data_IF_138786497619
#
_entry.id   IF_138786497619
#
_cell.length_a   1.000
_cell.length_b   1.000
_cell.length_c   1.000
_cell.angle_alpha   90.00
_cell.angle_beta   90.00
_cell.angle_gamma   90.00
#
_symmetry.space_group_name_H-M   'P 1'
#
loop_
_entity.id
_entity.type
_entity.pdbx_description
1 polymer ?
#
# COMPACT_ATOMS: atom_id res chain seq x y z
N UNK A 1 -8.85 -17.02 10.40
CA UNK A 1 -7.36 -15.86 10.24
C UNK A 1 -7.66 -14.98 9.52
N UNK A 2 -8.16 -14.00 10.02
CA UNK A 2 -8.77 -12.57 9.20
C UNK A 2 -7.38 -11.69 8.57
N UNK A 3 -7.49 -10.98 7.30
CA UNK A 3 -7.02 -10.35 6.07
C UNK A 3 -6.85 -9.07 7.37
N UNK A 4 -5.86 -8.50 8.29
CA UNK A 4 -6.16 -7.11 8.65
C UNK A 4 -5.98 -6.44 7.41
N UNK A 5 -6.75 -5.38 7.14
CA UNK A 5 -6.87 -4.37 6.07
C UNK A 5 -7.07 -3.13 6.54
N UNK A 6 -6.00 -2.09 6.19
CA UNK A 6 -5.71 -0.71 6.90
C UNK A 6 -6.58 0.31 5.88
N UNK A 7 -7.05 1.27 6.56
CA UNK A 7 -7.45 2.56 5.85
C UNK A 7 -7.14 3.60 6.30
N UNK A 8 -6.06 4.18 5.27
CA UNK A 8 -5.77 5.34 5.75
C UNK A 8 -6.50 6.81 4.71
N UNK A 9 -6.22 7.93 5.29
CA UNK A 9 -6.80 8.70 4.56
C UNK A 9 -6.79 8.62 2.80
N UNK A 10 -5.51 8.40 1.96
CA UNK A 10 -5.60 7.94 1.16
C UNK A 10 -6.31 6.72 0.77
N UNK A 11 -6.35 5.79 1.33
CA UNK A 11 -6.88 4.77 1.08
C UNK A 11 -8.79 5.08 1.07
N UNK A 12 -9.30 5.60 1.92
CA UNK A 12 -10.46 6.03 2.04
C UNK A 12 -10.43 6.55 1.02
N UNK A 13 -9.81 7.12 0.30
CA UNK A 13 -10.65 8.45 -1.08
C UNK A 13 -10.12 7.76 -2.59
N UNK A 14 -9.01 6.81 -2.18
CA UNK A 14 -8.90 5.96 -3.56
C UNK A 14 -10.28 4.68 -3.70
N UNK A 15 -10.39 4.42 -2.04
CA UNK A 15 -11.46 2.81 -2.02
C UNK A 15 -10.40 2.19 -2.41
N UNK A 16 -9.70 1.76 -1.93
CA UNK A 16 -8.69 0.57 -2.20
C UNK A 16 -8.23 -0.04 -0.72
N UNK A 17 -8.28 -1.49 -0.86
CA UNK A 17 -8.07 -2.17 0.62
C UNK A 17 -7.11 -2.81 0.49
N UNK A 18 -6.22 -2.76 1.48
CA UNK A 18 -4.74 -3.15 1.42
C UNK A 18 -4.74 -4.45 2.46
N UNK A 19 -4.32 -5.58 1.92
CA UNK A 19 -3.34 -6.59 3.04
C UNK A 19 -1.68 -6.34 2.74
N UNK A 20 -1.18 -6.87 4.01
CA UNK A 20 0.29 -6.73 4.18
C UNK A 20 0.59 -8.60 3.39
N UNK A 21 1.56 -8.15 2.55
CA UNK A 21 2.08 -9.24 2.14
C UNK A 21 3.89 -9.49 2.46
N UNK A 22 3.95 -10.64 2.86
CA UNK A 22 5.65 -10.85 2.87
C UNK A 22 6.01 -10.88 2.25
N UNK A 23 5.84 -11.34 0.99
CA UNK A 23 7.09 -11.18 -0.64
C UNK A 23 6.03 -11.23 -1.56
N UNK A 24 6.27 -10.38 -2.46
CA UNK A 24 5.66 -10.34 -3.74
C UNK A 24 6.97 -9.96 -4.85
N UNK A 25 6.35 -10.74 -6.35
CA UNK A 25 6.92 -10.73 -7.08
C UNK A 25 5.95 -10.30 -8.21
N UNK A 26 6.83 -9.03 -9.48
CA UNK A 26 5.79 -8.71 -10.03
C UNK A 26 6.50 -9.64 -11.50
N UNK A 27 5.08 -10.07 -11.99
CA UNK A 27 5.79 -10.60 -13.07
C UNK A 27 5.23 -10.38 -14.30
N UNK A 28 5.05 -8.95 -14.50
CA UNK A 28 4.57 -8.18 -15.68
C UNK A 28 4.06 -6.57 -15.35
N UNK A 29 4.55 -5.74 -16.05
CA UNK A 29 4.13 -4.60 -16.04
C UNK A 29 4.86 -3.52 -15.07
N UNK A 30 5.73 -3.69 -14.17
CA UNK A 30 6.50 -2.73 -13.27
C UNK A 30 7.57 -1.57 -13.87
N UNK A 31 7.62 -1.86 -15.03
CA UNK A 31 7.97 -0.33 -15.77
C UNK A 31 6.43 0.30 -16.48
N UNK A 32 5.93 0.37 -16.45
CA UNK A 32 4.16 0.96 -16.50
C UNK A 32 3.55 1.83 -15.04
N UNK A 33 3.92 1.15 -13.86
CA UNK A 33 4.03 1.58 -12.49
C UNK A 33 4.26 2.97 -12.37
N UNK A 34 3.41 3.85 -12.05
CA UNK A 34 3.70 5.01 -11.45
C UNK A 34 3.81 5.18 -10.17
N UNK A 35 4.83 5.98 -9.14
CA UNK A 35 4.62 6.08 -8.00
C UNK A 35 4.08 7.33 -7.26
N UNK A 36 3.89 7.50 -6.02
CA UNK A 36 3.25 8.66 -5.57
C UNK A 36 3.40 8.45 -3.82
N UNK A 37 3.89 9.75 -3.45
CA UNK A 37 4.39 9.03 -2.02
C UNK A 37 3.98 10.89 -1.55
N UNK A 38 3.57 10.74 -0.05
CA UNK A 38 2.84 11.82 0.61
C UNK A 38 3.40 12.39 1.96
N UNK A 39 3.39 13.17 2.80
CA UNK A 39 3.41 13.02 4.39
C UNK A 39 5.10 12.99 4.23
N UNK A 40 5.16 11.77 5.45
CA UNK A 40 6.97 11.22 5.12
C UNK A 40 7.44 10.89 4.44
N UNK A 41 7.10 11.10 3.43
CA UNK A 41 7.59 10.03 1.94
C UNK A 41 8.11 8.61 2.38
N UNK A 42 7.87 7.98 3.51
CA UNK A 42 8.46 6.65 4.20
C UNK A 42 7.14 5.79 3.02
N UNK A 43 6.54 5.83 3.02
CA UNK A 43 5.16 4.66 2.25
C UNK A 43 4.98 5.84 0.14
N UNK A 44 5.80 4.46 -0.56
CA UNK A 44 5.48 4.90 -1.95
C UNK A 44 4.00 4.09 -1.73
N UNK A 45 2.73 4.55 -3.34
CA UNK A 45 1.79 3.89 -3.32
C UNK A 45 2.13 3.93 -4.82
N UNK A 46 2.14 2.60 -5.80
CA UNK A 46 2.18 1.99 -6.81
C UNK A 46 0.97 2.00 -8.10
N UNK A 47 0.96 2.76 -8.82
CA UNK A 47 -0.70 2.39 -9.54
C UNK A 47 -0.18 2.30 -10.41
N UNK A 48 -1.16 1.70 -11.37
CA UNK A 48 -1.17 1.10 -12.97
C UNK A 48 -0.96 2.70 -13.75
N UNK A 49 -0.13 3.01 -14.61
CA UNK A 49 -0.28 4.00 -15.48
C UNK A 49 -1.02 4.48 -16.44
N UNK A 50 -1.99 3.30 -17.20
CA UNK A 50 -2.69 3.68 -17.32
C UNK A 50 -4.51 3.66 -17.45
N UNK A 51 -4.43 2.50 -16.48
CA UNK A 51 -5.83 2.59 -15.93
C UNK A 51 -5.99 3.06 -14.24
N UNK A 52 -5.07 3.13 -13.91
CA UNK A 52 -4.84 4.17 -12.35
C UNK A 52 -5.04 3.34 -11.13
N UNK A 53 -5.51 2.19 -11.28
CA UNK A 53 -5.77 1.41 -10.18
C UNK A 53 -4.61 1.25 -9.13
N UNK A 54 -4.61 1.19 -8.41
CA UNK A 54 -3.41 1.05 -7.07
C UNK A 54 -3.16 -0.20 -6.88
N UNK A 55 -2.18 -0.69 -7.22
CA UNK A 55 -1.62 -2.29 -6.98
C UNK A 55 -1.10 -2.61 -5.88
N UNK A 56 -0.35 -1.81 -4.81
CA UNK A 56 0.24 -2.24 -3.97
C UNK A 56 1.19 -0.74 -3.22
N UNK A 57 1.68 -0.65 -1.76
CA UNK A 57 1.85 0.14 -1.36
C UNK A 57 2.71 -0.14 -1.10
N UNK A 58 4.34 0.26 -0.82
CA UNK A 58 5.48 -0.49 -0.15
C UNK A 58 6.37 0.71 0.93
N UNK A 59 6.86 0.19 1.79
CA UNK A 59 7.52 0.98 2.93
C UNK A 59 8.88 1.20 2.41
N UNK A 60 9.44 2.27 2.08
CA UNK A 60 11.19 2.46 1.99
C UNK A 60 11.73 2.92 2.73
N UNK A 61 11.36 3.24 3.82
CA UNK A 61 11.83 3.89 5.03
C UNK A 61 12.36 2.73 5.69
N UNK A 62 13.99 2.69 6.24
CA UNK A 62 14.95 1.64 6.44
C UNK A 62 14.66 1.25 8.25
N UNK A 63 14.24 2.94 8.77
CA UNK A 63 13.70 2.56 10.08
C UNK A 63 12.47 2.29 10.17
N UNK A 64 11.33 1.99 9.47
CA UNK A 64 9.66 2.15 9.15
C UNK A 64 9.54 0.71 8.28
N UNK A 65 9.18 -0.34 9.16
CA UNK A 65 8.86 -1.36 8.49
C UNK A 65 9.58 -1.48 7.26
N UNK A 66 10.65 -1.34 7.25
CA UNK A 66 11.00 -1.63 5.64
C UNK A 66 11.10 -2.57 4.96
N UNK A 67 10.88 -2.32 3.61
CA UNK A 67 10.42 -3.47 2.50
C UNK A 67 8.93 -3.83 2.23
N UNK A 68 8.23 -4.12 3.33
CA UNK A 68 6.74 -4.49 3.76
C UNK A 68 6.48 -3.62 2.83
N UNK A 69 5.54 -4.51 2.18
CA UNK A 69 4.47 -4.18 0.76
C UNK A 69 2.82 -4.60 1.67
N UNK A 70 1.72 -3.73 0.89
CA UNK A 70 0.66 -3.99 1.17
C UNK A 70 0.12 -4.02 -0.38
N UNK A 71 -0.71 -4.96 -0.57
CA UNK A 71 -1.43 -5.33 -2.12
C UNK A 71 -2.96 -5.06 -1.66
N UNK A 72 -3.40 -4.31 -2.56
CA UNK A 72 -5.03 -3.72 -2.61
C UNK A 72 -5.54 -5.22 -3.68
N UNK A 73 -6.66 -5.53 -2.04
CA UNK A 73 -6.96 -7.31 -2.61
C UNK A 73 -8.26 -6.85 -3.66
N UNK A 74 -8.33 -5.50 -3.60
CA UNK A 74 -9.89 -5.91 -4.93
C UNK A 74 -9.24 -6.05 -5.99
N UNK A 75 -7.87 -6.44 -6.51
CA UNK A 75 -7.03 -6.32 -7.49
C UNK A 75 -6.98 -8.19 -7.98
N UNK A 76 -7.02 -8.58 -6.72
CA UNK A 76 -6.93 -10.36 -6.53
C UNK A 76 -8.00 -11.25 -6.90
N UNK A 77 -7.83 -12.22 -7.83
CA UNK A 77 -8.64 -12.78 -8.64
C UNK A 77 -9.58 -13.64 -7.78
N UNK A 78 -10.42 -14.64 -7.25
CA UNK A 78 -11.35 -15.30 -6.37
C UNK A 78 -11.17 -14.69 -5.08
N UNK A 79 -10.75 -13.31 -4.44
CA UNK A 79 -10.71 -13.05 -3.67
C UNK A 79 -12.36 -12.59 -3.06
N UNK A 80 -13.43 -13.69 -2.32
CA UNK A 80 -14.67 -12.94 -1.81
C UNK A 80 -14.41 -11.52 -0.84
N UNK A 81 -14.45 -10.86 -1.22
CA UNK A 81 -14.39 -9.18 -0.33
C UNK A 81 -15.44 -8.86 0.50
N UNK A 82 -16.77 -9.77 0.26
CA UNK A 82 -17.62 -9.58 1.82
C UNK A 82 -17.38 -10.59 3.00
N UNK A 83 -16.63 -11.52 2.61
CA UNK A 83 -16.18 -12.51 3.61
C UNK A 83 -14.46 -11.76 4.31
N UNK A 84 -14.36 -10.93 4.01
CA UNK A 84 -13.28 -10.41 4.56
C UNK A 84 -13.85 -9.32 5.62
N UNK A 85 -13.50 -9.85 7.15
CA UNK A 85 -13.18 -8.66 8.27
C UNK A 85 -12.17 -7.67 8.08
N UNK A 86 -12.92 -6.17 7.66
CA UNK A 86 -12.00 -5.20 7.41
C UNK A 86 -11.75 -4.82 8.85
N UNK A 87 -10.73 -4.05 9.26
CA UNK A 87 -10.25 -3.71 10.73
C UNK A 87 -9.94 -2.21 10.36
N UNK A 88 -11.22 -1.33 10.24
CA UNK A 88 -10.51 0.02 10.09
C UNK A 88 -9.49 0.71 11.12
N UNK A 89 -8.48 1.08 10.90
CA UNK A 89 -7.50 2.28 12.00
C UNK A 89 -7.89 3.62 11.16
N UNK A 90 -7.68 4.44 12.27
CA UNK A 90 -7.97 6.00 12.17
C UNK A 90 -6.79 6.37 11.41
N UNK A 91 -6.89 6.90 10.11
CA UNK A 91 -5.32 7.88 9.48
C UNK A 91 -4.83 8.39 10.30
N UNK A 92 -5.56 8.95 10.63
CA UNK A 92 -5.32 10.67 11.44
C UNK A 92 -3.96 10.29 12.50
N UNK A 93 -4.22 9.03 13.66
CA UNK A 93 -3.36 8.46 14.39
C UNK A 93 -2.06 7.74 13.93
N UNK A 94 -1.71 7.75 12.69
CA UNK A 94 -0.94 7.04 12.31
C UNK A 94 -0.17 7.78 11.03
N UNK A 95 1.44 8.10 11.75
CA UNK A 95 2.35 9.43 11.09
C UNK A 95 3.90 8.06 11.53
N UNK A 96 3.81 7.79 9.93
CA UNK A 96 5.33 6.99 9.97
C UNK A 96 6.37 8.29 10.02
N UNK A 97 7.61 7.90 10.64
CA UNK A 97 8.33 8.80 11.05
C UNK A 97 8.99 9.21 9.38
N UNK A 98 9.60 10.43 9.08
CA UNK A 98 10.52 10.95 8.02
C UNK A 98 10.97 10.31 7.01
N UNK A 99 10.88 9.67 5.88
CA UNK A 99 12.16 9.28 5.44
C UNK A 99 13.32 10.39 5.33
N UNK A 100 14.16 9.71 5.95
CA UNK A 100 15.68 10.35 5.91
C UNK A 100 16.34 10.28 4.97
N UNK A 101 16.44 10.88 3.50
CA UNK A 101 16.65 11.10 2.47
C UNK A 101 18.69 11.73 3.32
N UNK A 102 19.01 10.87 2.44
CA UNK A 102 20.78 10.90 3.17
C UNK A 102 21.10 12.00 2.03
N UNK A 103 21.17 12.91 2.70
CA UNK A 103 22.28 14.16 2.43
C UNK A 103 23.54 13.77 2.17
N UNK A 104 23.54 13.52 0.64
CA UNK A 104 24.78 12.99 -0.29
C UNK A 104 25.12 14.07 0.09
#
# INVERSE_FOLDING_TARGET
>A
MGLTIKIGSYCHISGSLHAFADDIEIHQGAQSLKEYGFGSHSIKIFFCGTCGANVYNRSVNPKFIYGKCAINVRLLQGVDLEAIEVTKREGKDFYPPPLEVNSS
#
